data_IF_715135212873
#
_entry.id   IF_715135212873
#
_cell.length_a   1.000
_cell.length_b   1.000
_cell.length_c   1.000
_cell.angle_alpha   90.00
_cell.angle_beta   90.00
_cell.angle_gamma   90.00
#
_symmetry.space_group_name_H-M   'P 1'
#
loop_
_entity.id
_entity.type
_entity.pdbx_description
1 polymer ?
#
# COMPACT_ATOMS: atom_id res chain seq x y z
N UNK A 1 -18.71 17.97 13.98
CA UNK A 1 -17.56 17.56 13.01
C UNK A 1 -18.25 17.83 11.71
N UNK A 2 -17.59 19.03 10.66
CA UNK A 2 -17.99 18.37 9.34
C UNK A 2 -17.82 17.31 8.81
N UNK A 3 -18.73 16.61 7.58
CA UNK A 3 -18.40 15.43 7.18
C UNK A 3 -18.11 15.36 6.14
N UNK A 4 -16.98 16.67 5.83
CA UNK A 4 -16.05 17.24 4.50
C UNK A 4 -14.70 16.33 4.63
N UNK A 5 -14.03 16.43 6.58
CA UNK A 5 -12.72 15.49 6.18
C UNK A 5 -13.44 13.91 5.83
N UNK A 6 -14.42 13.01 6.69
CA UNK A 6 -14.29 12.03 5.94
C UNK A 6 -14.59 11.84 4.81
N UNK A 7 -14.81 12.37 4.05
CA UNK A 7 -15.68 12.51 2.45
C UNK A 7 -14.39 12.37 1.54
N UNK A 8 -13.38 13.80 2.16
CA UNK A 8 -12.02 13.62 1.40
C UNK A 8 -11.03 12.32 1.62
N UNK A 9 -11.49 12.02 2.56
CA UNK A 9 -10.64 10.98 3.01
C UNK A 9 -10.90 9.41 1.98
N UNK A 10 -11.73 9.27 1.68
CA UNK A 10 -12.59 8.05 1.39
C UNK A 10 -12.24 8.21 -0.19
N UNK A 11 -13.19 9.29 -1.07
CA UNK A 11 -12.65 9.59 -2.49
C UNK A 11 -11.95 8.86 -3.35
N UNK A 12 -11.01 9.26 -2.82
CA UNK A 12 -9.44 8.57 -3.82
C UNK A 12 -9.54 7.20 -3.59
N UNK A 13 -9.54 6.17 -2.30
CA UNK A 13 -9.88 4.54 -2.58
C UNK A 13 -10.98 4.10 -3.33
N UNK A 14 -11.78 5.05 -3.18
CA UNK A 14 -13.31 4.95 -3.59
C UNK A 14 -13.21 4.88 -5.55
N UNK A 15 -12.38 5.81 -5.63
CA UNK A 15 -11.81 6.20 -7.32
C UNK A 15 -10.52 5.10 -7.95
N UNK A 16 -10.02 4.68 -7.13
CA UNK A 16 -8.84 3.59 -7.45
C UNK A 16 -9.59 1.95 -7.05
N UNK A 17 -10.69 1.71 -6.72
CA UNK A 17 -11.11 0.73 -6.77
C UNK A 17 -12.33 0.36 -7.75
N UNK A 18 -12.97 1.68 -8.05
CA UNK A 18 -14.07 1.61 -9.28
C UNK A 18 -12.46 1.33 -10.86
N UNK A 19 -11.66 1.94 -10.51
CA UNK A 19 -10.52 2.27 -11.80
C UNK A 19 -10.19 0.67 -12.19
N UNK A 20 -9.46 0.12 -10.96
CA UNK A 20 -9.14 -1.70 -10.96
C UNK A 20 -11.06 -2.61 -11.28
N UNK A 21 -12.04 -2.56 -10.73
CA UNK A 21 -12.83 -2.58 -11.25
C UNK A 21 -13.66 -2.78 -12.99
N UNK A 22 -12.99 -1.40 -13.15
CA UNK A 22 -13.30 -1.41 -14.46
C UNK A 22 -12.40 -1.76 -15.28
N UNK A 23 -11.18 -1.97 -14.97
CA UNK A 23 -9.85 -2.79 -15.82
C UNK A 23 -10.08 -3.89 -15.72
N UNK A 24 -10.90 -5.14 -15.02
CA UNK A 24 -10.61 -6.46 -14.67
C UNK A 24 -12.45 -6.41 -15.36
N UNK A 25 -12.78 -5.49 -16.57
CA UNK A 25 -14.43 -5.96 -16.56
C UNK A 25 -14.38 -6.70 -17.75
N UNK A 26 -13.41 -7.75 -18.36
CA UNK A 26 -13.71 -8.69 -19.16
C UNK A 26 -14.07 -9.95 -18.54
N UNK A 27 -13.93 -10.32 -17.32
CA UNK A 27 -14.35 -11.20 -15.88
C UNK A 27 -13.92 -10.82 -14.94
N UNK A 28 -15.84 -9.42 -14.52
CA UNK A 28 -15.30 -9.52 -13.32
C UNK A 28 -15.81 -10.13 -11.97
N UNK A 29 -14.70 -9.98 -11.28
CA UNK A 29 -14.92 -10.58 -10.16
C UNK A 29 -16.51 -10.11 -8.87
N UNK A 30 -16.98 -10.72 -8.54
CA UNK A 30 -18.40 -10.83 -7.50
C UNK A 30 -17.63 -9.52 -6.82
N UNK A 31 -19.01 -8.42 -6.61
CA UNK A 31 -18.55 -7.58 -5.71
C UNK A 31 -18.76 -8.18 -4.37
N UNK A 32 -19.48 -9.16 -3.70
CA UNK A 32 -18.97 -9.29 -2.19
C UNK A 32 -17.97 -10.11 -2.44
N UNK A 33 -16.87 -10.54 -2.95
CA UNK A 33 -15.57 -11.19 -2.61
C UNK A 33 -15.01 -9.45 -2.70
N UNK A 34 -14.79 -8.45 -3.67
CA UNK A 34 -14.19 -7.57 -3.52
C UNK A 34 -14.48 -6.80 -2.04
N UNK A 35 -15.37 -6.47 -2.13
CA UNK A 35 -16.19 -5.91 -0.44
C UNK A 35 -15.84 -6.78 0.58
N UNK A 36 -15.06 -8.32 0.16
CA UNK A 36 -14.71 -9.03 1.33
C UNK A 36 -13.07 -8.98 1.71
N UNK A 37 -12.67 -8.62 0.68
CA UNK A 37 -11.31 -8.16 -0.29
C UNK A 37 -10.62 -6.79 0.76
N UNK A 38 -11.87 -5.99 0.58
CA UNK A 38 -11.34 -4.58 1.27
C UNK A 38 -11.55 -4.20 2.72
N UNK A 39 -12.72 -4.94 3.28
CA UNK A 39 -12.44 -5.05 4.54
C UNK A 39 -11.29 -5.87 5.15
N UNK A 40 -11.02 -6.82 4.92
CA UNK A 40 -9.55 -7.57 5.14
C UNK A 40 -8.62 -6.38 4.79
N UNK A 41 -8.04 -5.52 4.12
CA UNK A 41 -7.53 -4.28 4.16
C UNK A 41 -7.93 -3.08 5.57
N UNK A 42 -9.08 -3.02 5.96
CA UNK A 42 -9.37 -2.54 6.68
C UNK A 42 -8.74 -2.97 8.19
N UNK A 43 -9.34 -4.65 8.17
CA UNK A 43 -8.38 -5.45 9.34
C UNK A 43 -7.28 -5.28 9.14
N UNK A 44 -6.36 -5.35 7.74
CA UNK A 44 -4.87 -5.51 8.28
C UNK A 44 -4.41 -3.43 9.21
N UNK A 45 -5.17 -2.69 9.15
CA UNK A 45 -4.70 -2.05 10.31
C UNK A 45 -4.58 -1.86 11.98
N UNK A 46 -5.38 -2.75 12.42
CA UNK A 46 -5.55 -3.07 13.77
C UNK A 46 -3.99 -4.56 13.77
N UNK A 47 -4.03 -5.15 13.12
CA UNK A 47 -2.99 -6.23 12.78
C UNK A 47 -1.55 -5.51 12.61
N UNK A 48 -1.36 -4.73 11.74
CA UNK A 48 -0.25 -3.82 11.67
C UNK A 48 0.28 -3.59 13.21
N UNK A 49 -0.66 -2.47 13.74
CA UNK A 49 -0.77 -2.34 14.86
C UNK A 49 -0.07 -3.07 15.99
N UNK A 50 -0.42 -4.32 16.38
CA UNK A 50 -0.41 -5.26 16.80
C UNK A 50 1.60 -6.10 16.69
N UNK A 51 1.49 -5.52 16.05
CA UNK A 51 3.03 -6.12 15.04
C UNK A 51 3.74 -4.88 15.87
N UNK A 52 3.54 -3.91 15.25
CA UNK A 52 4.36 -2.30 15.78
C UNK A 52 4.38 -2.07 17.03
N UNK A 53 3.44 -2.25 18.11
CA UNK A 53 3.39 -1.90 19.32
C UNK A 53 4.44 -2.75 20.02
N UNK A 54 4.42 -4.66 19.90
CA UNK A 54 5.37 -4.71 20.92
C UNK A 54 7.04 -4.67 20.17
N UNK A 55 6.99 -4.34 18.98
CA UNK A 55 8.31 -4.22 18.82
C UNK A 55 8.98 -2.64 18.87
N UNK A 56 8.36 -1.43 19.32
CA UNK A 56 8.47 -0.17 19.73
C UNK A 56 8.54 -0.23 21.01
N UNK A 57 7.98 -1.09 22.00
CA UNK A 57 8.02 -1.43 23.51
C UNK A 57 9.64 -1.49 23.88
N UNK A 58 9.70 -2.96 23.12
CA UNK A 58 11.09 -3.40 23.44
C UNK A 58 12.16 -3.21 22.23
N UNK A 59 12.08 -1.64 21.84
CA UNK A 59 13.15 -0.89 21.58
C UNK A 59 13.65 -1.21 20.13
N UNK A 60 12.89 -1.82 19.54
CA UNK A 60 13.43 -2.17 18.38
C UNK A 60 12.82 -1.16 17.26
N UNK A 61 11.73 -0.79 16.99
CA UNK A 61 10.92 0.61 16.45
C UNK A 61 11.35 1.53 17.24
N UNK A 62 11.95 2.96 16.84
CA UNK A 62 12.42 3.86 16.78
C UNK A 62 11.48 5.03 17.73
N UNK A 63 11.14 5.26 18.97
CA UNK A 63 9.74 6.75 18.91
C UNK A 63 10.64 7.61 18.35
N UNK A 64 11.65 8.01 18.02
CA UNK A 64 12.05 9.74 17.44
C UNK A 64 13.50 8.96 16.60
N UNK A 65 13.79 9.91 15.34
CA UNK A 65 14.48 9.73 14.59
C UNK A 65 15.10 11.37 14.56
N UNK A 66 16.35 11.31 14.38
CA UNK A 66 16.95 12.70 14.28
C UNK A 66 18.07 12.45 13.20
N UNK A 67 18.34 11.36 12.30
CA UNK A 67 19.19 11.65 11.28
C UNK A 67 18.52 10.23 10.42
N UNK A 68 19.18 10.78 9.25
CA UNK A 68 19.13 9.84 7.73
C UNK A 68 18.94 8.58 8.02
N UNK A 69 19.79 8.13 8.66
CA UNK A 69 19.65 6.48 9.46
C UNK A 69 18.80 5.99 10.11
N UNK A 70 18.28 6.77 10.92
CA UNK A 70 17.25 6.58 11.69
C UNK A 70 15.28 6.62 10.39
N UNK A 71 15.83 7.42 10.33
CA UNK A 71 14.28 7.69 9.06
C UNK A 71 14.53 6.82 8.34
N UNK A 72 15.55 6.05 7.57
CA UNK A 72 15.15 5.09 6.19
C UNK A 72 14.91 3.97 7.71
N UNK A 73 15.79 4.11 8.77
CA UNK A 73 15.30 2.70 9.36
C UNK A 73 13.84 2.20 10.24
N UNK A 74 13.06 3.46 10.67
CA UNK A 74 12.10 3.58 10.69
C UNK A 74 10.91 3.54 9.79
N UNK A 75 10.92 4.35 8.42
CA UNK A 75 10.16 4.04 7.40
C UNK A 75 9.89 2.00 7.00
N UNK A 76 11.16 2.00 7.21
CA UNK A 76 10.74 0.17 6.63
C UNK A 76 10.52 -0.87 8.09
N UNK A 77 10.59 -0.48 9.19
CA UNK A 77 10.71 -0.90 10.59
C UNK A 77 9.33 -0.76 11.55
N UNK A 78 8.95 0.89 11.11
CA UNK A 78 7.59 1.03 11.44
C UNK A 78 5.98 0.80 10.62
N UNK A 79 6.84 1.18 9.35
CA UNK A 79 6.07 1.11 8.25
C UNK A 79 5.68 0.24 7.11
N UNK A 80 6.77 -0.09 6.43
CA UNK A 80 6.65 -0.70 5.16
C UNK A 80 6.44 -2.42 5.30
N UNK A 81 7.44 -2.28 6.46
CA UNK A 81 7.62 -4.01 6.99
C UNK A 81 6.11 -4.88 7.31
N UNK A 82 5.71 -3.98 8.63
CA UNK A 82 4.50 -4.51 8.99
C UNK A 82 3.44 -4.50 8.28
N UNK A 83 2.86 -3.74 7.28
CA UNK A 83 1.92 -3.30 7.01
C UNK A 83 1.81 -4.30 6.06
N UNK A 84 2.95 -4.21 4.66
CA UNK A 84 2.51 -5.06 3.62
C UNK A 84 2.60 -6.64 3.83
N UNK A 85 3.36 -6.69 5.40
CA UNK A 85 3.45 -8.27 6.26
C UNK A 85 1.99 -8.42 6.16
N UNK A 86 1.12 -7.54 7.03
CA UNK A 86 -0.32 -7.58 7.67
C UNK A 86 -1.38 -7.57 6.27
N UNK A 87 -0.88 -6.90 5.32
CA UNK A 87 -1.69 -7.06 3.98
C UNK A 87 -1.69 -8.29 3.24
N UNK A 88 -0.42 -8.61 2.85
CA UNK A 88 -0.21 -9.89 2.63
C UNK A 88 -1.03 -11.29 3.33
N UNK A 89 -0.40 -11.19 4.49
CA UNK A 89 -1.00 -12.43 5.52
C UNK A 89 -2.49 -12.05 5.42
N UNK A 90 -3.38 -11.24 5.07
CA UNK A 90 -5.07 -11.60 5.31
C UNK A 90 -5.34 -11.64 3.95
N UNK A 91 -4.33 -11.56 2.81
CA UNK A 91 -4.84 -11.68 1.64
C UNK A 91 -4.68 -12.72 1.22
N UNK A 92 -2.96 -13.62 1.95
CA UNK A 92 -3.19 -15.27 1.41
C UNK A 92 -4.29 -16.25 2.05
N UNK A 93 -4.50 -15.61 3.58
CA UNK A 93 -5.55 -16.20 4.21
C UNK A 93 -7.12 -16.15 2.95
N UNK A 94 -7.50 -15.41 2.26
CA UNK A 94 -8.44 -14.99 1.89
C UNK A 94 -8.58 -15.74 0.59
N UNK A 95 -7.25 -15.85 -0.13
CA UNK A 95 -6.93 -16.21 -1.67
C UNK A 95 -6.64 -17.94 -1.39
N UNK A 96 -5.95 -18.30 -0.59
CA UNK A 96 -5.81 -19.97 -0.34
C UNK A 96 -6.20 -20.88 -0.50
N UNK A 97 -8.15 -20.30 -0.27
CA UNK A 97 -9.20 -21.48 -0.67
C UNK A 97 -10.17 -20.56 -1.86
N UNK A 98 -10.08 -19.46 -2.39
CA UNK A 98 -11.24 -18.49 -3.34
C UNK A 98 -11.09 -19.38 -4.25
N UNK A 99 -12.09 -19.95 -4.48
CA UNK A 99 -12.66 -20.51 -6.03
C UNK A 99 -12.51 -19.62 -7.21
N UNK A 100 -12.82 -17.98 -6.87
CA UNK A 100 -13.03 -17.00 -7.80
C UNK A 100 -11.39 -16.15 -8.08
N UNK A 101 -10.46 -17.21 -7.47
CA UNK A 101 -8.78 -16.68 -7.68
C UNK A 101 -8.79 -18.09 -8.99
N UNK A 102 -8.67 -17.67 -10.06
CA UNK A 102 -8.94 -18.71 -11.18
C UNK A 102 -8.30 -17.95 -12.46
N UNK A 103 -7.86 -16.58 -12.63
CA UNK A 103 -7.17 -15.48 -13.80
C UNK A 103 -5.85 -15.01 -12.93
N UNK A 104 -5.06 -14.85 -13.57
CA UNK A 104 -4.01 -13.59 -13.28
C UNK A 104 -4.34 -12.22 -12.61
N UNK A 105 -5.17 -11.81 -13.36
CA UNK A 105 -5.85 -10.54 -13.05
C UNK A 105 -6.34 -10.10 -11.70
N UNK A 106 -6.92 -11.44 -10.73
CA UNK A 106 -7.79 -11.52 -9.88
C UNK A 106 -6.48 -11.47 -8.82
N UNK A 107 -5.32 -11.70 -8.73
CA UNK A 107 -4.35 -11.76 -7.53
C UNK A 107 -3.94 -9.74 -7.60
N UNK A 108 -4.20 -9.68 -8.70
CA UNK A 108 -3.94 -7.72 -8.54
C UNK A 108 -5.08 -7.57 -7.80
N UNK A 109 -6.57 -7.72 -8.33
CA UNK A 109 -7.97 -6.90 -7.92
C UNK A 109 -7.98 -7.15 -6.48
N UNK A 110 -8.05 -8.77 -6.30
CA UNK A 110 -8.01 -8.43 -4.54
C UNK A 110 -6.65 -8.05 -4.04
N UNK A 111 -5.78 -7.68 -4.15
CA UNK A 111 -4.24 -7.18 -3.78
C UNK A 111 -4.97 -5.61 -3.47
N UNK A 112 -5.18 -5.08 -4.49
CA UNK A 112 -5.59 -4.10 -4.74
C UNK A 112 -6.73 -3.58 -3.66
N UNK A 113 -7.64 -4.54 -3.60
CA UNK A 113 -8.79 -4.06 -2.54
C UNK A 113 -8.22 -4.22 -1.47
N UNK A 114 -7.21 -4.97 -0.62
CA UNK A 114 -6.92 -4.93 0.26
C UNK A 114 -5.94 -3.81 0.43
N UNK A 115 -5.31 -3.50 -0.04
CA UNK A 115 -4.18 -2.28 0.04
C UNK A 115 -5.08 -1.15 -0.01
N UNK A 116 -5.85 -0.90 -0.91
CA UNK A 116 -7.31 0.28 -0.49
C UNK A 116 -7.95 0.18 0.78
N UNK A 117 -8.69 -0.68 0.89
CA UNK A 117 -9.09 -0.98 2.14
C UNK A 117 -8.48 -0.41 3.35
N UNK A 118 -7.32 -0.90 3.47
CA UNK A 118 -5.92 -0.54 4.43
C UNK A 118 -5.52 1.36 4.42
N UNK A 119 -5.49 2.08 2.78
CA UNK A 119 -5.28 3.18 2.81
C UNK A 119 -6.69 3.95 3.17
N UNK A 120 -7.86 3.58 3.06
CA UNK A 120 -8.74 4.45 2.96
C UNK A 120 -8.67 4.60 4.54
N UNK A 121 -8.90 3.42 5.06
CA UNK A 121 -9.05 3.63 6.83
C UNK A 121 -7.55 4.28 7.37
N UNK A 122 -6.42 4.06 7.12
CA UNK A 122 -5.39 4.85 7.37
C UNK A 122 -5.46 6.39 7.23
N UNK A 123 -5.90 6.63 5.54
CA UNK A 123 -6.52 7.96 5.33
C UNK A 123 -7.66 8.44 6.60
N UNK A 124 -8.00 8.39 6.79
CA UNK A 124 -9.47 8.69 7.82
C UNK A 124 -8.58 9.03 9.65
N UNK A 125 -7.74 7.68 9.71
CA UNK A 125 -7.13 8.30 10.46
C UNK A 125 -6.24 9.68 10.79
N UNK A 126 -5.39 9.53 9.39
CA UNK A 126 -4.71 11.13 9.06
C UNK A 126 -5.62 12.47 9.57
N UNK A 127 -6.87 12.42 8.47
CA UNK A 127 -7.34 13.08 8.23
C UNK A 127 -7.77 13.74 9.51
N UNK A 128 -8.25 12.89 10.05
CA UNK A 128 -9.60 12.65 11.61
C UNK A 128 -8.15 13.69 12.58
N UNK A 129 -7.39 13.08 12.69
CA UNK A 129 -6.05 13.36 14.08
C UNK A 129 -5.82 14.41 13.45
N UNK A 130 -5.81 15.32 12.80
CA UNK A 130 -4.88 16.66 11.89
C UNK A 130 -5.57 17.34 12.41
N UNK A 131 -4.98 18.80 12.53
CA UNK A 131 -5.72 20.09 12.78
C UNK A 131 -5.90 20.89 11.08
N UNK A 132 -4.70 20.71 10.46
CA UNK A 132 -4.48 20.60 9.13
C UNK A 132 -5.02 19.74 7.96
N UNK A 133 -6.55 18.97 8.19
CA UNK A 133 -6.98 18.02 7.54
C UNK A 133 -6.67 17.91 6.23
N UNK A 134 -7.07 19.28 5.70
CA UNK A 134 -7.63 19.74 3.92
C UNK A 134 -6.02 19.57 3.34
N UNK A 135 -5.01 19.78 3.86
CA UNK A 135 -3.50 19.85 2.84
C UNK A 135 -3.24 18.40 3.38
N UNK A 136 -3.30 17.48 4.04
CA UNK A 136 -2.72 16.25 4.69
C UNK A 136 -4.21 15.56 3.69
N UNK A 137 -5.19 15.67 3.16
CA UNK A 137 -6.21 15.31 2.25
C UNK A 137 -5.73 14.93 1.01
N UNK A 138 -5.46 16.24 0.58
CA UNK A 138 -4.91 16.85 -0.73
C UNK A 138 -3.51 15.58 -0.82
N UNK A 139 -2.67 16.16 -0.13
CA UNK A 139 -1.35 15.07 -0.25
C UNK A 139 -1.23 13.87 -0.42
N UNK A 140 -2.14 12.90 0.41
CA UNK A 140 -2.70 11.53 0.39
C UNK A 140 -3.47 11.32 -0.65
N UNK A 141 -4.26 12.21 -0.89
CA UNK A 141 -5.00 11.77 -1.97
C UNK A 141 -4.63 11.55 -3.61
N UNK A 142 -3.47 12.35 -3.44
CA UNK A 142 -2.00 12.53 -5.03
C UNK A 142 -1.22 11.35 -4.88
N UNK A 143 -0.65 11.33 -3.37
CA UNK A 143 0.51 10.05 -3.35
C UNK A 143 0.59 8.92 -2.36
N UNK A 144 -0.28 9.24 -1.32
CA UNK A 144 -0.03 7.89 -0.20
C UNK A 144 -0.85 6.83 -0.69
N UNK A 145 -2.74 7.58 -1.03
CA UNK A 145 -3.53 6.44 -1.70
C UNK A 145 -3.31 5.78 -3.03
N UNK A 146 -2.41 6.74 -4.16
CA UNK A 146 -1.84 6.12 -5.21
C UNK A 146 -0.67 5.20 -5.06
N UNK A 147 0.09 5.34 -3.86
CA UNK A 147 1.30 4.59 -3.36
C UNK A 147 0.73 3.24 -2.77
N UNK A 148 -0.60 3.33 -2.41
CA UNK A 148 -0.68 1.59 -1.46
C UNK A 148 -1.36 1.35 -3.01
N UNK A 149 -2.20 1.84 -3.80
CA UNK A 149 -2.69 0.87 -5.28
C UNK A 149 -1.26 0.53 -5.96
N UNK A 150 -0.20 1.17 -5.76
CA UNK A 150 1.05 0.58 -6.75
C UNK A 150 1.30 -0.70 -5.93
N UNK A 151 1.56 -0.45 -4.87
CA UNK A 151 2.07 -1.80 -3.57
C UNK A 151 0.98 -2.75 -4.10
N UNK A 152 -0.03 -2.42 -4.01
CA UNK A 152 -1.55 -3.76 -4.23
C UNK A 152 -0.80 -4.23 -5.33
N UNK A 153 -0.76 -3.60 -6.41
CA UNK A 153 -0.42 -3.94 -7.37
C UNK A 153 0.50 -5.53 -7.95
N UNK A 154 1.83 -4.67 -7.03
CA UNK A 154 2.99 -5.24 -7.12
C UNK A 154 3.22 -6.62 -6.31
N UNK A 155 2.66 -6.67 -5.17
CA UNK A 155 2.11 -7.65 -4.24
C UNK A 155 1.29 -8.71 -5.11
N UNK A 156 -0.47 -8.14 -5.51
CA UNK A 156 -0.84 -9.23 -6.41
C UNK A 156 -0.38 -9.68 -7.56
N UNK A 157 0.08 -8.98 -8.27
CA UNK A 157 1.39 -9.31 -9.52
C UNK A 157 2.34 -10.81 -9.21
N UNK A 158 3.12 -10.43 -8.05
CA UNK A 158 3.73 -11.64 -8.05
C UNK A 158 3.12 -12.94 -7.27
N UNK A 159 1.93 -12.49 -6.37
CA UNK A 159 0.80 -13.38 -5.64
C UNK A 159 0.32 -14.50 -6.91
N UNK A 160 -0.04 -13.49 -7.55
CA UNK A 160 -0.65 -14.22 -9.18
C UNK A 160 0.50 -15.22 -9.79
N UNK A 161 1.65 -14.94 -10.05
CA UNK A 161 2.33 -15.79 -10.74
C UNK A 161 3.02 -16.79 -9.80
N UNK A 162 2.96 -16.20 -8.42
CA UNK A 162 2.80 -17.36 -7.19
C UNK A 162 2.08 -18.75 -6.98
N UNK A 163 0.78 -18.56 -7.97
CA UNK A 163 0.06 -19.72 -7.87
C UNK A 163 -0.24 -19.81 -9.33
N UNK A 164 0.20 -19.08 -10.66
CA UNK A 164 -0.49 -19.67 -12.00
C UNK A 164 1.54 -20.40 -12.29
N UNK A 165 2.59 -20.03 -11.62
CA UNK A 165 3.54 -20.76 -12.56
C UNK A 165 4.53 -21.96 -11.18
N UNK A 166 4.42 -22.83 -11.34
CA UNK A 166 4.42 -23.38 -9.87
C UNK A 166 5.68 -23.84 -10.04
N UNK A 167 7.03 -23.70 -10.83
CA UNK A 167 8.24 -24.13 -10.93
C UNK A 167 8.73 -23.10 -10.18
N UNK A 168 8.18 -22.05 -10.28
CA UNK A 168 9.07 -20.64 -9.38
C UNK A 168 7.92 -20.04 -8.07
N UNK A 169 7.27 -20.69 -7.68
CA UNK A 169 6.42 -20.44 -6.08
C UNK A 169 7.20 -20.00 -5.26
N UNK A 170 7.50 -20.84 -4.90
CA UNK A 170 8.69 -19.79 -3.44
C UNK A 170 9.26 -18.77 -3.86
N UNK A 171 10.25 -18.32 -5.35
CA UNK A 171 10.40 -16.85 -5.41
C UNK A 171 9.49 -16.03 -5.72
N UNK A 172 8.80 -16.42 -6.39
CA UNK A 172 7.28 -15.02 -6.55
C UNK A 172 6.94 -14.83 -5.40
N UNK A 173 6.45 -16.26 -4.24
CA UNK A 173 5.95 -15.30 -3.10
C UNK A 173 6.62 -15.22 -2.33
N UNK A 174 8.12 -14.99 -2.35
CA UNK A 174 8.71 -13.90 -1.64
C UNK A 174 8.73 -12.97 -2.39
N UNK A 175 8.64 -12.45 -3.92
CA UNK A 175 8.61 -11.20 -4.63
C UNK A 175 7.31 -10.74 -4.00
N UNK A 176 6.25 -11.54 -4.04
CA UNK A 176 5.34 -10.33 -3.33
C UNK A 176 4.98 -9.94 -2.03
N UNK A 177 5.78 -10.50 -1.19
CA UNK A 177 6.35 -9.43 0.23
C UNK A 177 7.46 -8.43 0.12
N UNK A 178 8.59 -9.00 -1.02
CA UNK A 178 9.54 -7.36 -0.84
C UNK A 178 9.61 -6.50 -2.17
N UNK A 179 8.86 -6.97 -2.79
CA UNK A 179 8.63 -5.46 -3.86
C UNK A 179 8.20 -4.54 -3.42
N UNK A 180 7.11 -4.69 -2.51
CA UNK A 180 6.06 -3.94 -2.27
C UNK A 180 6.18 -3.55 -0.49
N UNK A 181 6.99 -4.09 -0.32
CA UNK A 181 7.92 -3.72 1.14
C UNK A 181 9.27 -2.57 1.24
N UNK A 182 9.89 -3.04 -0.17
CA UNK A 182 11.31 -1.94 -1.06
C UNK A 182 10.59 -1.01 -1.37
N UNK A 183 9.13 -0.95 -2.10
CA UNK A 183 8.68 0.10 -2.77
C UNK A 183 7.93 0.91 -1.64
N UNK A 184 7.71 0.69 -0.85
CA UNK A 184 6.81 0.96 0.29
C UNK A 184 7.78 2.01 1.27
N UNK A 185 9.08 1.31 1.44
CA UNK A 185 10.16 1.64 2.41
C UNK A 185 10.80 3.08 1.47
N UNK A 186 11.26 2.86 0.52
CA UNK A 186 11.94 3.87 -0.58
C UNK A 186 10.56 5.20 -0.46
N UNK A 187 9.65 4.93 -0.35
CA UNK A 187 8.92 5.93 -0.99
C UNK A 187 9.04 6.71 0.97
N UNK A 188 8.22 6.03 2.11
CA UNK A 188 8.35 6.33 3.08
C UNK A 188 10.19 7.47 3.62
N UNK A 189 11.03 6.38 3.07
CA UNK A 189 12.17 7.05 3.40
C UNK A 189 12.25 8.49 2.83
N UNK A 190 11.82 8.64 1.54
CA UNK A 190 11.80 9.88 1.26
C UNK A 190 11.19 11.15 1.94
N UNK A 191 9.89 10.70 2.35
CA UNK A 191 9.55 11.38 2.77
C UNK A 191 9.56 11.60 4.53
N UNK A 192 10.39 10.53 5.20
CA UNK A 192 10.59 10.60 6.07
C UNK A 192 11.98 11.71 6.66
N UNK A 193 12.87 11.64 5.68
CA UNK A 193 14.11 12.16 5.74
C UNK A 193 14.04 13.74 5.82
N UNK A 194 13.06 13.97 4.53
CA UNK A 194 12.84 15.39 4.64
C UNK A 194 11.89 15.88 6.35
N UNK A 195 11.79 15.40 7.09
CA UNK A 195 11.17 15.51 8.42
C UNK A 195 12.69 15.93 9.37
N UNK A 196 13.66 15.07 9.02
CA UNK A 196 15.61 15.43 9.82
C UNK A 196 15.90 16.61 8.94
N UNK A 197 16.67 17.39 10.10
CA UNK A 197 17.38 18.41 9.88
C UNK A 197 18.66 18.74 8.66
N UNK A 198 17.87 18.87 7.73
CA UNK A 198 18.63 18.68 6.61
C UNK A 198 19.04 20.07 5.43
N UNK A 199 20.10 20.64 4.81
CA UNK A 199 20.05 21.54 3.95
C UNK A 199 18.76 21.60 3.17
N UNK A 200 18.37 22.56 2.77
CA UNK A 200 16.97 22.96 2.00
C UNK A 200 17.35 22.39 0.38
N UNK A 201 18.78 22.79 0.07
CA UNK A 201 19.09 22.16 -1.47
C UNK A 201 19.13 20.47 -1.40
N UNK A 202 19.30 20.13 -0.33
CA UNK A 202 19.09 18.32 -0.46
C UNK A 202 17.56 18.05 -0.48
N UNK A 203 16.38 19.12 0.56
CA UNK A 203 15.25 18.75 0.34
C UNK A 203 14.67 18.42 -1.02
N UNK A 204 15.20 20.16 -1.88
CA UNK A 204 14.73 20.17 -3.30
C UNK A 204 15.01 18.83 -4.02
N UNK A 205 15.79 18.16 -3.97
CA UNK A 205 16.46 16.95 -4.74
C UNK A 205 16.03 15.99 -4.27
N UNK A 206 15.22 15.60 -2.79
CA UNK A 206 14.28 14.43 -2.21
C UNK A 206 13.28 14.85 -2.87
N UNK A 207 12.36 15.52 -2.58
CA UNK A 207 11.08 16.12 -3.63
C UNK A 207 11.05 15.98 -4.95
N UNK A 208 12.39 15.89 -5.57
CA UNK A 208 12.50 15.85 -7.17
C UNK A 208 12.57 13.86 -7.17
N UNK A 209 13.40 13.29 -6.45
CA UNK A 209 13.39 12.47 -6.50
C UNK A 209 12.13 11.06 -6.06
N UNK A 210 11.38 12.15 -5.05
CA UNK A 210 10.09 11.21 -4.37
C UNK A 210 9.23 11.69 -5.78
N UNK A 211 8.90 12.55 -6.16
CA UNK A 211 8.02 12.91 -7.56
C UNK A 211 8.36 11.87 -8.89
N UNK A 212 9.90 11.96 -9.15
CA UNK A 212 10.25 10.81 -10.46
C UNK A 212 10.04 9.50 -9.63
N UNK A 213 9.78 9.11 -8.46
CA UNK A 213 9.67 8.02 -7.58
C UNK A 213 8.13 6.72 -8.19
N UNK A 214 7.13 8.47 -7.63
CA UNK A 214 5.75 8.15 -7.98
C UNK A 214 5.63 8.20 -9.11
N UNK A 215 6.19 8.30 -10.13
CA UNK A 215 5.91 8.15 -11.48
C UNK A 215 6.30 7.31 -12.29
N UNK A 216 7.05 6.32 -11.76
CA UNK A 216 7.51 5.10 -11.79
C UNK A 216 7.00 3.92 -11.30
N UNK A 217 6.30 4.11 -10.07
CA UNK A 217 5.77 2.91 -9.82
C UNK A 217 4.38 3.16 -10.27
N UNK A 218 3.75 4.54 -10.52
CA UNK A 218 2.62 4.22 -11.48
C UNK A 218 2.63 3.52 -12.75
N UNK A 219 3.52 4.21 -13.68
CA UNK A 219 4.59 3.51 -14.81
C UNK A 219 4.30 2.09 -14.51
N UNK A 220 5.20 1.44 -13.82
CA UNK A 220 5.28 0.07 -13.17
C UNK A 220 3.48 -0.83 -13.13
N UNK A 221 2.92 -0.50 -12.57
CA UNK A 221 1.49 -0.74 -11.89
C UNK A 221 0.53 -0.75 -13.19
N UNK A 222 0.61 0.48 -13.60
CA UNK A 222 0.01 0.76 -14.91
C UNK A 222 0.34 -0.56 -15.91
N UNK A 223 1.64 -0.80 -16.25
CA UNK A 223 1.77 -1.67 -17.06
C UNK A 223 2.15 -3.41 -16.84
N UNK A 224 1.66 -3.43 -15.25
CA UNK A 224 1.70 -4.89 -14.82
C UNK A 224 0.25 -5.40 -15.29
N UNK A 225 -0.75 -4.16 -14.67
CA UNK A 225 -2.29 -4.65 -15.05
C UNK A 225 -2.61 -4.73 -16.54
N UNK A 226 -2.10 -4.46 -17.54
CA UNK A 226 -1.85 -4.33 -18.45
C UNK A 226 -1.42 -6.20 -19.03
N UNK A 227 -0.24 -6.20 -18.52
CA UNK A 227 0.28 -7.59 -18.95
C UNK A 227 -0.52 -8.84 -18.47
N UNK A 228 -1.61 -8.50 -17.50
CA UNK A 228 -2.38 -10.12 -16.67
C UNK A 228 -3.36 -9.45 -17.44
N UNK A 229 -4.10 -8.51 -17.89
CA UNK A 229 -5.08 -8.76 -18.94
C UNK A 229 -5.44 -9.37 -20.13
N UNK A 230 -4.43 -9.59 -20.28
CA UNK A 230 -3.49 -10.24 -21.93
C UNK A 230 -3.96 -11.08 -22.51
#
# INVERSE_FOLDING_TARGET
MSFLPLLSAFIPAIVLLGYIYWRDRKSPEPLKQLLKATALGVLAIPLTLAIVYPLQWIGVILEEYTTIFGAIYDAFMSAAIPEELSKLLLLWLFLRKNPYFDERMDGIVYAVCVSLGFAGLENILYVVLNEDWASIAISRAIFAVPGHFCYGVMMGYFYSLAKFEPLHRTRYSALALLVPVVAHGIYDSLLFIMQVYIPTWLESILLLCFLVFCFYLWKWASKSIKRHIG
#
